data_IF_212318083175
#
_entry.id   IF_212318083175
#
_cell.length_a   1.000
_cell.length_b   1.000
_cell.length_c   1.000
_cell.angle_alpha   90.00
_cell.angle_beta   90.00
_cell.angle_gamma   90.00
#
_symmetry.space_group_name_H-M   'P 1'
#
loop_
_entity.id
_entity.type
_entity.pdbx_description
1 polymer ?
#
# COMPACT_ATOMS: atom_id res chain seq x y z
N UNK A 1 9.05 -17.81 -17.71
CA UNK A 1 8.34 -16.41 -18.20
C UNK A 1 9.06 -16.48 -19.79
N UNK A 2 8.04 -15.91 -20.95
CA UNK A 2 8.54 -16.07 -22.26
C UNK A 2 9.65 -14.38 -22.26
N UNK A 3 10.38 -14.85 -23.29
CA UNK A 3 11.15 -14.09 -23.57
C UNK A 3 10.65 -12.15 -23.85
N UNK A 4 9.43 -12.05 -24.73
CA UNK A 4 9.15 -10.67 -24.55
C UNK A 4 8.66 -10.37 -23.30
N UNK A 5 8.08 -10.99 -22.19
CA UNK A 5 7.60 -10.13 -21.01
C UNK A 5 8.84 -9.49 -20.59
N UNK A 6 9.14 -8.30 -19.90
CA UNK A 6 9.80 -7.00 -19.59
C UNK A 6 9.02 -7.20 -18.03
N UNK A 7 10.10 -6.21 -16.73
CA UNK A 7 10.18 -5.90 -16.11
C UNK A 7 8.72 -4.74 -16.03
N UNK A 8 9.41 -3.75 -16.89
CA UNK A 8 7.85 -2.79 -17.01
C UNK A 8 6.69 -3.00 -17.38
N UNK A 9 6.74 -4.24 -18.22
CA UNK A 9 5.33 -4.76 -18.63
C UNK A 9 4.98 -5.02 -17.34
N UNK A 10 5.78 -6.36 -16.21
CA UNK A 10 5.26 -6.27 -15.19
C UNK A 10 4.77 -5.23 -14.04
N UNK A 11 5.28 -4.14 -14.26
CA UNK A 11 5.04 -3.38 -13.06
C UNK A 11 3.57 -2.80 -13.62
N UNK A 12 3.69 -2.62 -15.26
CA UNK A 12 2.23 -1.96 -15.54
C UNK A 12 1.29 -2.85 -15.88
N UNK A 13 1.52 -4.18 -15.73
CA UNK A 13 0.58 -5.02 -15.08
C UNK A 13 -0.19 -5.53 -13.68
N UNK A 14 0.56 -5.25 -12.28
CA UNK A 14 0.62 -4.68 -11.53
C UNK A 14 -0.43 -3.59 -11.60
N UNK A 15 -0.06 -2.22 -11.98
CA UNK A 15 -0.88 -1.22 -11.99
C UNK A 15 -2.41 -1.55 -12.47
N UNK A 16 -2.50 -2.89 -13.48
CA UNK A 16 -3.92 -2.67 -14.02
C UNK A 16 -4.81 -3.36 -13.01
N UNK A 17 -3.85 -4.05 -12.32
CA UNK A 17 -4.40 -4.79 -10.81
C UNK A 17 -4.78 -3.80 -9.80
N UNK A 18 -3.99 -2.78 -9.74
CA UNK A 18 -4.39 -1.67 -8.71
C UNK A 18 -5.63 -1.21 -9.52
N UNK A 19 -5.78 -0.85 -10.65
CA UNK A 19 -6.87 -0.46 -10.97
C UNK A 19 -8.11 -0.73 -11.26
N UNK A 20 -8.01 -2.37 -11.08
CA UNK A 20 -9.05 -3.68 -10.82
C UNK A 20 -9.53 -3.31 -9.54
N UNK A 21 -8.57 -3.14 -8.13
CA UNK A 21 -9.07 -2.90 -6.91
C UNK A 21 -10.24 -1.75 -6.57
N UNK A 22 -9.36 -0.73 -7.41
CA UNK A 22 -10.09 0.81 -7.05
C UNK A 22 -11.32 0.19 -7.58
N UNK A 23 -11.89 -0.17 -9.11
CA UNK A 23 -12.90 -0.08 -9.87
C UNK A 23 -13.90 -1.64 -9.22
N UNK A 24 -13.22 -2.64 -8.46
CA UNK A 24 -13.94 -3.68 -7.77
C UNK A 24 -14.46 -2.69 -6.48
N UNK A 25 -13.61 -2.04 -5.37
CA UNK A 25 -14.21 -1.68 -4.22
C UNK A 25 -15.25 -0.60 -4.29
N UNK A 26 -14.86 0.37 -5.73
CA UNK A 26 -16.21 1.49 -6.01
C UNK A 26 -17.19 0.59 -6.58
N UNK A 27 -17.50 -0.24 -7.68
CA UNK A 27 -18.39 -1.07 -7.86
C UNK A 27 -19.24 -1.80 -6.72
N UNK A 28 -18.40 -2.12 -5.83
CA UNK A 28 -19.29 -2.53 -4.79
C UNK A 28 -20.56 -1.73 -4.00
N UNK A 29 -20.67 -0.44 -4.06
CA UNK A 29 -21.85 0.06 -4.11
C UNK A 29 -23.21 -0.32 -5.01
N UNK A 30 -22.85 -1.60 -6.17
CA UNK A 30 -23.76 -1.80 -6.82
C UNK A 30 -23.66 -3.40 -6.51
N UNK A 31 -23.02 -4.05 -5.89
CA UNK A 31 -23.15 -5.50 -5.20
C UNK A 31 -22.12 -5.69 -4.47
N UNK A 32 -22.19 -6.90 -3.96
CA UNK A 32 -20.63 -7.44 -3.11
C UNK A 32 -19.97 -8.04 -3.47
N UNK A 33 -20.77 -9.03 -5.01
CA UNK A 33 -19.81 -9.72 -5.77
C UNK A 33 -18.94 -9.03 -6.52
N UNK A 34 -18.47 -7.57 -6.61
CA UNK A 34 -17.86 -6.87 -7.04
C UNK A 34 -16.77 -7.00 -6.17
N UNK A 35 -16.47 -7.20 -4.95
CA UNK A 35 -15.22 -7.55 -4.54
C UNK A 35 -14.52 -9.01 -4.71
N UNK A 36 -15.05 -9.35 -5.75
CA UNK A 36 -14.20 -10.56 -6.37
C UNK A 36 -13.49 -10.05 -7.36
N UNK A 37 -13.40 -9.20 -8.04
CA UNK A 37 -12.90 -8.36 -8.79
C UNK A 37 -11.74 -7.52 -8.02
N UNK A 38 -12.03 -7.25 -6.34
CA UNK A 38 -10.73 -6.55 -5.78
C UNK A 38 -10.29 -7.40 -5.27
N UNK A 39 -10.54 -8.40 -5.37
CA UNK A 39 -9.64 -9.89 -4.90
C UNK A 39 -9.00 -10.14 -5.91
N UNK A 40 -9.32 -10.75 -6.83
CA UNK A 40 -8.50 -10.53 -8.57
C UNK A 40 -7.60 -9.55 -8.68
N UNK A 41 -7.85 -8.09 -8.74
CA UNK A 41 -6.88 -7.15 -8.97
C UNK A 41 -5.58 -7.34 -7.59
N UNK A 42 -6.03 -7.73 -6.47
CA UNK A 42 -4.90 -7.72 -5.38
C UNK A 42 -4.00 -9.28 -5.78
N UNK A 43 -4.22 -9.82 -6.19
CA UNK A 43 -3.33 -11.35 -6.59
C UNK A 43 -2.64 -10.35 -8.35
N UNK A 44 -3.63 -10.00 -9.49
CA UNK A 44 -2.70 -9.54 -10.10
C UNK A 44 -1.29 -8.24 -10.15
N UNK A 45 -1.60 -7.66 -9.26
CA UNK A 45 -0.90 -6.65 -8.53
C UNK A 45 0.49 -7.18 -7.95
N UNK A 46 -0.17 -8.03 -7.31
CA UNK A 46 1.06 -8.51 -6.32
C UNK A 46 2.05 -9.76 -6.91
N UNK A 47 1.08 -10.48 -8.07
CA UNK A 47 2.01 -11.40 -8.94
C UNK A 47 2.96 -9.97 -10.33
N UNK A 48 2.92 -8.90 -10.35
CA UNK A 48 3.55 -7.82 -11.10
C UNK A 48 4.15 -7.43 -10.15
N UNK A 49 4.20 -6.72 -8.98
CA UNK A 49 5.27 -6.30 -7.92
C UNK A 49 6.11 -7.06 -7.21
N UNK A 50 6.18 -8.45 -7.17
CA UNK A 50 6.66 -9.51 -6.88
C UNK A 50 7.70 -9.84 -8.00
N UNK A 51 7.51 -10.30 -8.96
CA UNK A 51 8.18 -10.51 -9.88
C UNK A 51 8.58 -9.74 -11.03
N UNK A 52 8.61 -8.53 -11.18
CA UNK A 52 9.31 -7.53 -12.31
C UNK A 52 10.80 -7.42 -11.33
N UNK A 53 11.11 -7.28 -10.17
CA UNK A 53 12.26 -7.45 -9.51
C UNK A 53 13.11 -8.46 -9.68
N UNK A 54 12.70 -9.80 -9.34
CA UNK A 54 12.87 -10.93 -9.66
C UNK A 54 13.34 -11.28 -10.64
N UNK A 55 12.75 -10.80 -11.96
CA UNK A 55 12.98 -11.13 -13.30
C UNK A 55 13.89 -10.16 -13.68
N UNK A 56 14.15 -9.17 -13.33
CA UNK A 56 15.08 -7.96 -13.34
C UNK A 56 16.54 -8.80 -13.12
N UNK A 57 16.84 -9.27 -12.01
CA UNK A 57 17.62 -10.11 -10.76
C UNK A 57 18.02 -11.15 -12.42
N UNK A 58 17.16 -11.97 -12.29
CA UNK A 58 17.43 -13.50 -13.07
C UNK A 58 18.25 -12.99 -14.25
N UNK A 59 17.70 -11.97 -14.69
CA UNK A 59 18.11 -11.79 -16.28
C UNK A 59 19.63 -10.55 -16.58
N UNK A 60 19.89 -10.42 -15.18
CA UNK A 60 20.58 -9.17 -15.20
C UNK A 60 20.45 -8.02 -15.99
N UNK A 61 19.47 -7.86 -16.01
CA UNK A 61 18.73 -6.43 -17.10
C UNK A 61 18.66 -5.35 -15.73
N UNK A 62 19.11 -5.24 -14.40
CA UNK A 62 18.68 -4.56 -13.25
C UNK A 62 18.82 -3.34 -13.97
N UNK A 63 17.86 -1.93 -13.36
CA UNK A 63 18.40 -0.84 -13.62
C UNK A 63 17.92 -0.31 -12.12
N UNK A 64 19.32 -0.08 -11.60
CA UNK A 64 19.06 0.44 -9.99
C UNK A 64 18.16 1.63 -9.82
N UNK A 65 18.92 2.74 -10.23
CA UNK A 65 18.12 3.84 -10.25
C UNK A 65 16.31 4.42 -10.81
N UNK A 66 16.44 3.57 -12.39
CA UNK A 66 15.51 3.54 -12.81
C UNK A 66 13.94 2.82 -12.49
N UNK A 67 14.36 1.75 -12.16
CA UNK A 67 13.93 0.76 -11.51
C UNK A 67 13.66 0.76 -9.84
N UNK A 68 14.16 1.49 -9.03
CA UNK A 68 13.63 1.71 -7.92
C UNK A 68 12.85 3.26 -8.20
N UNK A 69 12.99 4.45 -9.17
CA UNK A 69 11.87 5.26 -9.18
C UNK A 69 10.70 5.03 -10.07
N UNK A 70 10.32 4.10 -10.90
CA UNK A 70 9.25 3.23 -11.04
C UNK A 70 8.80 2.62 -10.18
N UNK A 71 9.50 1.36 -9.40
CA UNK A 71 8.48 1.17 -8.56
C UNK A 71 8.03 1.70 -7.34
N UNK A 72 8.53 2.94 -6.34
CA UNK A 72 8.23 3.44 -6.11
C UNK A 72 6.75 4.82 -5.82
N UNK A 73 7.25 5.22 -7.54
CA UNK A 73 6.21 5.64 -8.11
C UNK A 73 4.88 4.79 -8.22
N UNK A 74 4.69 3.47 -8.24
CA UNK A 74 3.48 2.68 -8.81
C UNK A 74 3.22 2.56 -7.67
N UNK A 75 4.22 2.15 -6.51
CA UNK A 75 3.76 1.90 -5.17
C UNK A 75 3.01 3.04 -4.33
N UNK A 76 2.59 4.33 -4.70
CA UNK A 76 2.22 5.49 -4.27
C UNK A 76 0.99 5.73 -4.81
N UNK A 77 1.09 4.99 -5.82
CA UNK A 77 -0.14 5.35 -6.69
C UNK A 77 -1.25 4.13 -6.87
N UNK A 78 -0.30 2.81 -6.93
CA UNK A 78 -1.15 1.56 -6.30
C UNK A 78 -1.97 2.03 -4.63
N UNK A 79 -1.05 2.48 -3.31
CA UNK A 79 -1.51 2.45 -2.52
C UNK A 79 -2.88 3.92 -2.42
N UNK A 80 -2.77 4.40 -3.22
CA UNK A 80 -3.58 5.64 -3.48
C UNK A 80 -5.05 5.06 -4.04
N UNK A 81 -4.77 4.40 -4.89
CA UNK A 81 -6.12 3.16 -5.72
C UNK A 81 -6.86 2.25 -4.49
N UNK A 82 -5.61 1.66 -3.96
CA UNK A 82 -6.76 1.02 -2.87
C UNK A 82 -7.13 1.83 -1.97
N UNK A 83 -7.07 2.58 -1.37
CA UNK A 83 -7.40 3.02 -0.17
C UNK A 83 -8.51 4.39 -0.76
N UNK A 84 -8.39 4.62 -1.79
CA UNK A 84 -9.69 5.78 -2.82
C UNK A 84 -10.59 4.50 -3.09
N UNK A 85 -10.24 3.20 -3.40
CA UNK A 85 -11.49 2.40 -3.75
C UNK A 85 -12.27 1.97 -2.62
N UNK A 86 -11.21 1.81 -1.28
CA UNK A 86 -11.89 1.20 -0.24
C UNK A 86 -12.96 2.65 0.32
N UNK A 87 -12.05 3.76 0.43
CA UNK A 87 -13.04 4.59 1.02
C UNK A 87 -14.44 5.41 -0.28
N UNK A 88 -14.44 5.07 -1.16
CA UNK A 88 -15.61 4.86 -2.15
C UNK A 88 -16.66 3.85 -2.24
N UNK A 89 -16.28 2.57 -1.28
CA UNK A 89 -16.89 1.93 -1.11
C UNK A 89 -18.01 1.84 0.11
N UNK A 90 -19.53 1.33 0.17
CA UNK A 90 -20.23 1.32 1.55
C UNK A 90 -19.66 0.95 2.80
N UNK A 91 -18.44 0.55 2.47
CA UNK A 91 -17.62 -0.60 4.09
C UNK A 91 -16.73 0.73 4.80
N UNK A 92 -15.79 1.31 4.23
CA UNK A 92 -14.87 2.15 4.96
C UNK A 92 -15.39 3.57 4.27
N UNK A 93 -15.70 4.50 5.44
CA UNK A 93 -15.67 6.40 5.08
C UNK A 93 -14.21 6.27 4.52
N UNK A 94 -14.54 7.74 3.26
CA UNK A 94 -13.86 7.83 3.00
C UNK A 94 -12.47 8.64 3.97
N UNK A 95 -13.33 9.57 4.86
CA UNK A 95 -12.11 10.53 5.72
C UNK A 95 -11.17 9.65 6.38
N UNK A 96 -12.01 8.44 6.82
CA UNK A 96 -10.78 7.17 7.80
C UNK A 96 -9.85 7.08 6.63
N UNK A 97 -10.36 6.08 5.60
CA UNK A 97 -9.38 5.60 4.33
C UNK A 97 -8.20 7.01 3.78
N UNK A 98 -8.12 8.49 3.86
CA UNK A 98 -7.58 9.34 3.59
C UNK A 98 -6.58 9.42 4.99
N UNK A 99 -7.17 9.36 5.49
CA UNK A 99 -6.22 9.76 7.16
C UNK A 99 -4.92 8.52 6.71
N UNK A 100 -5.66 7.36 6.87
CA UNK A 100 -4.78 6.00 6.77
C UNK A 100 -3.70 6.04 5.71
N UNK A 101 -4.10 6.68 4.26
CA UNK A 101 -3.50 6.95 2.65
C UNK A 101 -2.32 7.98 3.01
N UNK A 102 -2.87 8.97 4.04
CA UNK A 102 -1.62 10.34 4.63
C UNK A 102 -0.36 9.72 5.25
N UNK A 103 -1.10 8.95 6.16
CA UNK A 103 -0.15 8.20 7.09
C UNK A 103 1.17 7.31 6.30
N UNK A 104 0.31 6.80 5.37
CA UNK A 104 1.25 5.52 4.44
C UNK A 104 2.31 6.75 3.93
N UNK A 105 1.73 7.62 3.14
CA UNK A 105 2.29 8.59 2.30
C UNK A 105 3.33 9.06 3.02
N UNK A 106 3.13 9.85 4.41
CA UNK A 106 4.50 10.21 5.10
C UNK A 106 5.09 9.67 5.34
N UNK A 107 5.02 8.17 5.50
CA UNK A 107 5.80 7.73 5.83
C UNK A 107 6.78 6.88 4.67
N UNK A 108 6.26 6.62 3.75
CA UNK A 108 7.09 6.86 2.14
C UNK A 108 7.99 8.27 2.36
N UNK A 109 7.72 9.28 2.65
CA UNK A 109 7.96 10.19 2.42
C UNK A 109 9.63 10.38 3.29
N UNK A 110 9.22 9.87 4.40
CA UNK A 110 10.38 9.87 5.20
C UNK A 110 11.38 8.61 5.19
N UNK A 111 10.96 7.70 4.51
CA UNK A 111 11.98 6.52 4.13
C UNK A 111 12.70 7.52 3.03
N UNK A 112 12.25 7.58 2.31
CA UNK A 112 12.81 8.30 0.82
C UNK A 112 14.08 9.70 1.62
N UNK A 113 13.34 10.20 2.14
CA UNK A 113 14.35 11.08 2.72
C UNK A 113 15.66 10.64 3.20
N UNK A 114 14.93 9.65 4.42
CA UNK A 114 15.97 8.84 5.20
C UNK A 114 16.90 7.92 4.42
N UNK A 115 16.98 7.65 3.66
CA UNK A 115 17.58 6.76 2.64
C UNK A 115 18.64 7.96 1.61
N UNK A 116 18.06 9.09 1.16
CA UNK A 116 18.96 9.95 0.59
C UNK A 116 19.61 10.52 1.49
N UNK A 117 19.67 11.06 2.95
CA UNK A 117 20.46 12.20 3.73
C UNK A 117 21.15 11.01 5.02
N UNK A 118 20.84 9.59 4.63
CA UNK A 118 21.84 8.56 5.81
C UNK A 118 22.43 7.41 4.97
N UNK A 119 22.08 7.43 3.76
CA UNK A 119 22.66 6.72 3.07
C UNK A 119 22.34 4.98 3.50
N UNK A 120 21.52 4.82 4.36
CA UNK A 120 21.17 3.61 4.82
C UNK A 120 19.52 3.20 4.43
N UNK A 121 19.43 2.35 3.88
CA UNK A 121 17.89 1.76 3.44
C UNK A 121 17.55 0.97 5.06
N UNK A 122 17.23 1.39 5.97
CA UNK A 122 15.99 0.90 6.49
C UNK A 122 15.01 0.62 6.63
N UNK A 123 14.69 -0.16 5.91
CA UNK A 123 13.20 -0.53 5.34
C UNK A 123 12.48 -1.60 6.47
N UNK A 124 12.68 -2.50 7.39
CA UNK A 124 12.24 -3.25 8.25
C UNK A 124 11.86 -1.98 9.91
N UNK A 125 11.04 -1.58 9.35
CA UNK A 125 10.45 -0.69 11.00
C UNK A 125 9.19 -1.36 11.42
N UNK A 126 8.62 -2.46 10.56
CA UNK A 126 7.61 -3.09 10.90
C UNK A 126 7.76 -4.38 9.85
N UNK A 127 7.67 -5.57 10.99
CA UNK A 127 8.15 -6.69 10.78
C UNK A 127 7.01 -7.77 9.76
N UNK A 128 6.03 -6.46 9.06
CA UNK A 128 5.44 -7.12 8.08
C UNK A 128 6.23 -6.66 6.62
N UNK A 129 5.91 -7.90 5.76
CA UNK A 129 6.02 -8.08 4.72
C UNK A 129 5.25 -7.55 3.71
N UNK A 130 5.73 -7.24 2.04
CA UNK A 130 4.80 -6.72 1.36
C UNK A 130 3.79 -7.63 0.61
N UNK A 131 3.82 -8.93 1.11
CA UNK A 131 3.08 -10.06 0.72
C UNK A 131 1.99 -10.46 2.53
N UNK A 132 2.65 -9.94 3.42
CA UNK A 132 1.69 -9.88 4.20
C UNK A 132 0.72 -9.19 4.53
N UNK A 133 0.88 -8.02 4.41
CA UNK A 133 -0.16 -7.23 3.98
C UNK A 133 -1.25 -7.01 2.82
N UNK A 134 -0.79 -7.51 2.21
CA UNK A 134 -1.62 -7.91 0.86
C UNK A 134 -2.78 -9.20 1.01
N UNK A 135 -2.24 -9.61 2.04
CA UNK A 135 -3.08 -11.33 2.37
C UNK A 135 -3.95 -10.26 3.22
N UNK A 136 -3.16 -9.42 4.59
CA UNK A 136 -4.45 -9.15 5.48
C UNK A 136 -5.62 -8.25 4.82
N UNK A 137 -4.95 -7.55 3.42
CA UNK A 137 -6.21 -6.74 2.70
C UNK A 137 -7.39 -7.64 1.68
N UNK A 138 -6.99 -8.70 1.53
CA UNK A 138 -7.92 -9.65 0.82
C UNK A 138 -8.42 -10.22 2.15
N UNK A 139 -8.09 -10.72 3.24
CA UNK A 139 -8.68 -10.84 4.51
C UNK A 139 -9.89 -9.86 4.78
N UNK A 140 -9.27 -8.98 4.91
CA UNK A 140 -10.40 -7.93 5.10
C UNK A 140 -11.21 -7.83 3.94
N UNK A 141 -11.18 -8.02 3.10
CA UNK A 141 -11.83 -8.00 2.11
C UNK A 141 -13.09 -9.17 1.85
N UNK A 142 -12.24 -10.06 2.24
CA UNK A 142 -13.17 -11.09 2.16
C UNK A 142 -14.44 -11.23 3.76
N UNK A 143 -13.84 -10.31 4.78
CA UNK A 143 -14.35 -9.90 5.78
C UNK A 143 -15.97 -8.97 5.60
N UNK A 144 -15.70 -7.79 4.64
CA UNK A 144 -16.37 -7.13 4.47
C UNK A 144 -17.59 -7.40 3.35
N UNK A 145 -17.34 -9.18 2.36
CA UNK A 145 -18.26 -9.72 2.12
C UNK A 145 -19.29 -10.48 2.99
N UNK A 146 -18.79 -10.94 3.91
CA UNK A 146 -19.22 -11.94 5.06
C UNK A 146 -20.00 -11.14 5.94
N UNK A 147 -19.68 -10.35 6.29
CA UNK A 147 -20.04 -9.69 7.75
C UNK A 147 -20.93 -8.58 7.00
N UNK A 148 -20.61 -8.09 5.81
CA UNK A 148 -21.61 -6.64 4.99
C UNK A 148 -21.29 -5.55 6.04
N UNK A 149 -22.33 -4.44 5.12
CA UNK A 149 -21.73 -3.14 5.79
C UNK A 149 -22.57 -2.59 6.70
N UNK A 150 -23.07 -3.31 7.73
CA UNK A 150 -23.79 -3.15 8.46
C UNK A 150 -23.22 -2.38 9.77
N UNK A 151 -23.42 -0.87 9.85
CA UNK A 151 -22.89 -0.27 11.14
C UNK A 151 -23.04 -1.13 12.51
N UNK A 152 -21.87 -1.32 13.16
CA UNK A 152 -21.81 -2.70 14.43
C UNK A 152 -22.15 -1.55 15.64
N UNK A 153 -22.06 -2.35 16.87
CA UNK A 153 -22.85 -1.50 17.80
C UNK A 153 -22.62 -0.74 18.37
N UNK A 154 -21.32 -0.12 17.68
CA UNK A 154 -21.18 1.52 17.64
C UNK A 154 -21.19 2.69 17.14
N UNK A 155 -22.91 2.42 16.51
CA UNK A 155 -23.39 3.44 16.28
C UNK A 155 -22.73 3.78 14.52
N UNK A 156 -22.09 5.14 14.34
CA UNK A 156 -22.25 5.68 12.70
C UNK A 156 -20.80 4.84 12.53
N UNK A 157 -20.45 4.20 12.83
CA UNK A 157 -18.79 3.37 12.65
C UNK A 157 -18.18 1.83 12.30
N UNK A 158 -18.50 1.84 11.45
CA UNK A 158 -18.26 0.16 11.63
C UNK A 158 -16.93 -0.43 11.61
N UNK A 159 -16.68 -1.39 12.19
CA UNK A 159 -15.35 -2.25 12.29
C UNK A 159 -14.50 -1.98 11.88
N UNK A 160 -14.79 -2.02 10.58
CA UNK A 160 -13.91 -1.76 9.50
C UNK A 160 -13.16 0.18 9.35
N UNK A 161 -13.72 0.46 9.41
CA UNK A 161 -13.23 2.00 9.85
C UNK A 161 -12.70 2.45 11.43
N UNK A 162 -12.83 1.82 12.20
CA UNK A 162 -11.95 1.44 13.30
C UNK A 162 -11.01 1.08 13.02
N UNK A 163 -10.82 -0.23 12.50
CA UNK A 163 -9.58 -0.86 12.06
C UNK A 163 -8.56 -0.18 11.03
N UNK A 164 -9.12 0.27 10.07
CA UNK A 164 -8.14 1.38 8.96
C UNK A 164 -7.78 2.57 9.81
N UNK A 165 -8.55 3.25 10.71
CA UNK A 165 -8.38 4.35 11.25
C UNK A 165 -7.58 4.03 12.59
N UNK A 166 -7.38 3.31 13.03
CA UNK A 166 -6.48 2.92 14.14
C UNK A 166 -5.08 2.78 13.28
N UNK A 167 -5.32 1.55 12.19
CA UNK A 167 -3.87 1.84 11.14
C UNK A 167 -3.65 2.74 10.77
N UNK A 168 -4.21 4.00 10.44
CA UNK A 168 -3.65 5.23 9.64
C UNK A 168 -2.41 5.99 10.59
N UNK A 169 -3.58 5.97 11.86
CA UNK A 169 -3.28 6.78 13.23
C UNK A 169 -1.93 6.14 13.36
N UNK A 170 -1.52 4.93 13.31
CA UNK A 170 -0.46 3.99 13.85
C UNK A 170 0.39 5.03 12.77
N UNK A 171 0.25 4.62 11.84
CA UNK A 171 1.38 4.91 10.66
C UNK A 171 1.86 6.68 11.13
N UNK A 172 0.89 7.86 11.02
CA UNK A 172 1.26 9.14 11.64
C UNK A 172 1.99 9.07 12.51
N UNK A 173 1.78 8.34 13.76
CA UNK A 173 2.33 8.46 15.23
C UNK A 173 3.96 8.08 14.45
N UNK A 174 3.78 7.00 13.94
CA UNK A 174 5.09 6.37 13.71
C UNK A 174 6.04 7.34 12.53
N UNK A 175 5.62 8.14 11.52
CA UNK A 175 6.14 9.17 10.99
C UNK A 175 6.74 9.94 12.14
N UNK A 176 5.81 10.31 13.01
CA UNK A 176 6.40 11.41 13.88
C UNK A 176 7.59 11.19 14.69
N UNK A 177 7.22 9.98 15.33
CA UNK A 177 8.40 9.62 15.76
C UNK A 177 9.64 9.06 15.26
N UNK A 178 9.37 8.67 14.29
CA UNK A 178 10.82 8.44 13.17
C UNK A 178 11.42 9.86 13.24
N UNK A 179 10.42 11.11 12.53
CA UNK A 179 11.06 12.05 11.98
C UNK A 179 12.16 12.75 12.93
N UNK A 180 11.06 12.95 14.61
CA UNK A 180 12.17 12.99 15.64
C UNK A 180 12.72 12.54 15.93
N UNK A 181 13.28 11.29 15.97
CA UNK A 181 14.19 10.50 16.42
C UNK A 181 15.48 10.58 15.20
N UNK A 182 14.87 10.57 13.82
CA UNK A 182 16.08 10.89 12.69
C UNK A 182 16.76 12.18 12.86
N UNK A 183 15.50 13.53 13.26
CA UNK A 183 16.31 14.75 13.26
C UNK A 183 17.22 14.75 14.38
N UNK A 184 17.03 14.16 15.72
CA UNK A 184 17.96 14.48 17.15
C UNK A 184 19.00 13.67 16.55
N UNK A 185 19.43 12.53 15.62
CA UNK A 185 20.56 11.57 15.07
C UNK A 185 21.56 12.59 14.62
N UNK A 186 20.72 12.91 13.64
CA UNK A 186 21.16 14.25 12.57
C UNK A 186 22.53 15.23 13.23
N UNK A 187 21.09 16.15 13.95
CA UNK A 187 21.51 17.38 14.49
C UNK A 187 23.04 16.78 15.99
N UNK A 188 23.11 15.73 16.04
CA UNK A 188 24.19 15.06 17.05
C UNK A 188 25.84 14.85 16.62
N UNK A 189 25.01 14.70 15.05
CA UNK A 189 26.59 14.17 13.95
C UNK A 189 26.69 14.94 13.31
N UNK A 190 26.02 16.08 12.90
CA UNK A 190 26.48 17.46 12.24
C UNK A 190 27.08 18.65 13.35
N UNK A 191 26.94 18.39 14.55
CA UNK A 191 27.58 19.47 15.61
C UNK A 191 29.40 18.75 15.83
N UNK A 192 30.13 18.22 15.27
CA UNK A 192 31.33 18.13 15.06
C UNK A 192 31.70 18.35 13.47
#
# INVERSE_FOLDING_TARGET
>A
MPRWVTPDLLTGFGMVGAFAIFAGYAASNWGVDWLWLAIAGYAIQWFGDSMDGSLARHRKIERPSYGYFIDHSCDGLATLLILAGMGASPYIRMDVALVALAGYLLLSIHAYLSARVLGEFKLSYLAAGPTELRLLLIGLTIAMMMLGYAPGLFGAVSGFDLFVGIVGAILVLLFIKQTLTTAKRLALTERR
#
